data_IF_236310615341
#
_entry.id   IF_236310615341
#
_cell.length_a   1.000
_cell.length_b   1.000
_cell.length_c   1.000
_cell.angle_alpha   90.00
_cell.angle_beta   90.00
_cell.angle_gamma   90.00
#
_symmetry.space_group_name_H-M   'P 1'
#
loop_
_entity.id
_entity.type
_entity.pdbx_description
1 polymer ?
#
# COMPACT_ATOMS: atom_id res chain seq x y z
N UNK A 1 -18.96 24.43 -14.29
CA UNK A 1 -18.36 25.14 -13.78
C UNK A 1 -16.58 24.60 -13.29
N UNK A 2 -16.14 24.44 -14.04
CA UNK A 2 -14.30 23.45 -14.35
C UNK A 2 -13.84 24.94 -13.50
N UNK A 3 -13.62 25.26 -11.88
CA UNK A 3 -12.70 25.81 -11.45
C UNK A 3 -11.48 25.16 -10.68
N UNK A 4 -10.07 24.90 -10.70
CA UNK A 4 -9.23 25.01 -10.00
C UNK A 4 -9.54 24.81 -8.24
N UNK A 5 -9.18 24.36 -7.80
CA UNK A 5 -9.64 24.46 -6.59
C UNK A 5 -8.36 25.24 -5.67
N UNK A 6 -8.85 25.86 -4.72
CA UNK A 6 -8.24 27.11 -3.91
C UNK A 6 -6.88 26.19 -3.64
N UNK A 7 -5.57 26.69 -3.87
CA UNK A 7 -4.49 26.46 -3.66
C UNK A 7 -3.64 25.27 -4.72
N UNK A 8 -4.71 25.12 -5.29
CA UNK A 8 -4.07 24.16 -6.44
C UNK A 8 -2.95 24.68 -7.44
N UNK A 9 -2.74 25.65 -8.01
CA UNK A 9 -1.84 26.33 -8.74
C UNK A 9 -0.48 26.39 -7.73
N UNK A 10 -0.69 26.89 -6.54
CA UNK A 10 0.44 26.77 -5.58
C UNK A 10 1.32 25.19 -5.27
N UNK A 11 0.88 24.35 -5.16
CA UNK A 11 0.76 22.65 -5.60
C UNK A 11 1.34 22.38 -6.51
N UNK A 12 1.07 22.83 -7.97
CA UNK A 12 1.04 21.94 -8.71
C UNK A 12 2.23 23.12 -9.54
N UNK A 13 2.85 24.28 -8.85
CA UNK A 13 3.93 25.00 -9.00
C UNK A 13 5.55 24.04 -9.30
N UNK A 14 5.07 23.37 -7.62
CA UNK A 14 5.81 22.45 -7.88
C UNK A 14 6.29 21.29 -8.22
N UNK A 15 5.49 20.98 -8.82
CA UNK A 15 5.61 19.41 -10.25
C UNK A 15 5.61 20.23 -11.62
N UNK A 16 5.78 21.35 -12.05
CA UNK A 16 6.02 21.95 -13.80
C UNK A 16 4.88 22.30 -13.75
N UNK A 17 3.91 22.82 -12.85
CA UNK A 17 3.00 24.20 -13.53
C UNK A 17 1.68 23.05 -14.54
N UNK A 18 0.70 22.40 -13.93
CA UNK A 18 -0.01 21.24 -14.47
C UNK A 18 -1.47 22.15 -14.47
N UNK A 19 -1.78 22.36 -15.39
CA UNK A 19 -2.89 22.96 -16.44
C UNK A 19 -4.50 22.37 -15.57
N UNK A 20 -5.40 22.84 -14.65
CA UNK A 20 -6.35 22.02 -14.04
C UNK A 20 -7.68 22.59 -14.82
N UNK A 21 -7.47 23.63 -15.39
CA UNK A 21 -8.70 24.41 -16.15
C UNK A 21 -9.12 23.61 -17.71
N UNK A 22 -8.51 23.37 -18.19
CA UNK A 22 -8.64 22.77 -19.71
C UNK A 22 -8.26 21.41 -19.27
N UNK A 23 -8.15 20.10 -18.44
CA UNK A 23 -8.01 18.66 -18.38
C UNK A 23 -9.00 18.45 -18.70
N UNK A 24 -9.41 17.12 -19.67
CA UNK A 24 -9.69 16.19 -20.09
C UNK A 24 -10.49 15.89 -18.59
N UNK A 25 -11.99 15.81 -18.79
CA UNK A 25 -13.14 15.52 -18.35
C UNK A 25 -12.68 13.59 -17.55
N UNK A 26 -12.23 13.07 -18.64
CA UNK A 26 -12.85 11.72 -18.15
C UNK A 26 -11.34 10.45 -18.44
N UNK A 27 -10.62 11.15 -19.14
CA UNK A 27 -9.40 10.15 -19.85
C UNK A 27 -8.57 11.52 -20.63
N UNK A 28 -7.56 11.12 -20.58
CA UNK A 28 -5.79 11.75 -21.58
C UNK A 28 -5.19 10.99 -21.41
N UNK A 29 -4.49 10.72 -22.43
CA UNK A 29 -3.18 9.87 -22.89
C UNK A 29 -2.31 11.30 -23.60
N UNK A 30 -1.10 10.70 -22.79
CA UNK A 30 0.37 11.17 -23.68
C UNK A 30 1.47 10.11 -23.30
N UNK A 31 2.29 10.56 -24.70
CA UNK A 31 3.32 9.82 -24.74
C UNK A 31 4.34 9.48 -22.65
N UNK A 32 4.92 8.21 -22.72
CA UNK A 32 5.54 8.40 -21.67
C UNK A 32 6.52 8.75 -21.88
N UNK A 33 7.50 9.70 -22.98
CA UNK A 33 8.78 9.72 -22.85
C UNK A 33 8.34 11.81 -23.00
N UNK A 34 6.85 11.95 -22.70
CA UNK A 34 7.01 13.63 -22.17
C UNK A 34 6.58 13.65 -21.47
N UNK A 35 6.76 13.35 -20.54
CA UNK A 35 6.45 13.22 -18.81
C UNK A 35 7.32 14.22 -17.97
N UNK A 36 7.18 14.94 -16.99
CA UNK A 36 7.91 15.44 -16.29
C UNK A 36 9.22 15.34 -15.71
N UNK A 37 9.35 14.00 -15.30
CA UNK A 37 10.54 13.59 -14.32
C UNK A 37 10.43 11.72 -15.36
N UNK A 38 12.03 11.48 -15.58
CA UNK A 38 12.20 10.04 -16.37
C UNK A 38 12.15 9.01 -15.28
N UNK A 39 11.22 9.00 -13.92
CA UNK A 39 11.04 7.56 -13.12
C UNK A 39 9.57 7.58 -13.48
N UNK A 40 8.81 8.97 -14.07
CA UNK A 40 7.49 8.56 -13.89
C UNK A 40 7.03 7.51 -14.66
N UNK A 41 7.36 6.66 -15.97
CA UNK A 41 6.59 5.60 -16.65
C UNK A 41 7.38 4.60 -16.36
N UNK A 42 8.29 4.83 -15.10
CA UNK A 42 8.73 3.36 -14.56
C UNK A 42 8.00 2.97 -13.27
N UNK A 43 7.63 3.96 -12.42
CA UNK A 43 6.58 3.54 -11.39
C UNK A 43 5.32 3.33 -12.36
N UNK A 44 4.70 3.97 -13.01
CA UNK A 44 3.63 3.84 -13.96
C UNK A 44 3.69 2.77 -14.32
N UNK A 45 4.96 1.68 -15.09
CA UNK A 45 4.69 0.62 -15.70
C UNK A 45 4.37 -0.45 -14.85
N UNK A 46 5.67 -0.02 -13.48
CA UNK A 46 5.71 -0.87 -12.74
C UNK A 46 4.20 -1.46 -11.50
N UNK A 47 3.66 -0.68 -11.66
CA UNK A 47 2.14 -0.39 -10.72
C UNK A 47 1.19 -0.92 -11.36
N UNK A 48 1.12 -0.96 -12.72
CA UNK A 48 -0.19 -0.92 -13.58
C UNK A 48 -0.19 -2.66 -13.87
N UNK A 49 1.53 -2.76 -14.25
CA UNK A 49 2.13 -4.35 -14.29
C UNK A 49 1.61 -5.52 -13.12
N UNK A 50 1.95 -4.93 -12.09
CA UNK A 50 2.04 -4.99 -10.83
C UNK A 50 0.51 -5.32 -10.32
N UNK A 51 -0.67 -4.92 -10.89
CA UNK A 51 -1.92 -4.54 -10.30
C UNK A 51 -2.04 -5.75 -11.92
N UNK A 52 -2.43 -6.17 -13.10
CA UNK A 52 -2.38 -6.59 -13.48
C UNK A 52 -1.75 -8.20 -13.39
N UNK A 53 -0.73 -8.22 -12.98
CA UNK A 53 -0.20 -9.70 -12.77
C UNK A 53 -1.10 -10.27 -11.12
N UNK A 54 -1.44 -9.62 -10.62
CA UNK A 54 -1.79 -9.71 -9.11
C UNK A 54 -3.75 -10.04 -9.42
N UNK A 55 -3.92 -9.32 -10.66
CA UNK A 55 -5.27 -10.07 -10.83
C UNK A 55 -5.29 -11.24 -11.63
N UNK A 56 -4.49 -11.53 -12.47
CA UNK A 56 -4.34 -12.97 -12.71
C UNK A 56 -3.87 -14.19 -11.80
N UNK A 57 -3.48 -13.37 -10.52
CA UNK A 57 -2.63 -14.59 -9.55
C UNK A 57 -4.53 -14.66 -8.54
N UNK A 58 -5.15 -13.84 -8.42
CA UNK A 58 -6.08 -14.08 -8.15
C UNK A 58 -7.32 -14.85 -8.59
N UNK A 59 -7.18 -14.37 -10.12
CA UNK A 59 -8.40 -15.57 -11.01
C UNK A 59 -7.75 -16.21 -10.80
N UNK A 60 -6.42 -16.89 -10.55
CA UNK A 60 -6.08 -18.74 -11.09
C UNK A 60 -6.38 -19.12 -9.36
N UNK A 61 -5.96 -18.08 -8.32
CA UNK A 61 -6.21 -18.57 -6.83
C UNK A 61 -7.89 -19.32 -7.00
N UNK A 62 -8.67 -18.01 -7.10
CA UNK A 62 -10.01 -18.95 -7.48
C UNK A 62 -10.11 -19.92 -7.70
N UNK A 63 -9.93 -20.22 -9.38
CA UNK A 63 -10.12 -21.29 -9.74
C UNK A 63 -9.79 -22.74 -9.30
N UNK A 64 -8.42 -22.42 -9.11
CA UNK A 64 -7.52 -23.89 -8.46
C UNK A 64 -7.92 -24.04 -6.82
N UNK A 65 -8.29 -23.17 -6.31
CA UNK A 65 -8.65 -23.45 -4.75
C UNK A 65 -9.81 -23.47 -4.39
N UNK A 66 -10.55 -22.71 -5.04
CA UNK A 66 -11.88 -22.73 -4.88
C UNK A 66 -12.53 -21.42 -4.13
N UNK A 67 -11.19 -20.64 -3.96
CA UNK A 67 -11.63 -19.73 -2.79
C UNK A 67 -11.61 -18.25 -3.63
N UNK A 68 -12.71 -17.38 -3.58
CA UNK A 68 -13.07 -15.93 -4.19
C UNK A 68 -11.93 -14.81 -3.18
N UNK A 69 -11.59 -14.98 -1.86
CA UNK A 69 -11.36 -13.84 -0.80
C UNK A 69 -10.34 -13.36 -1.91
N UNK A 70 -9.20 -13.81 -2.89
CA UNK A 70 -8.15 -12.99 -3.02
C UNK A 70 -8.57 -12.28 -4.16
N UNK A 71 -9.70 -12.51 -5.35
CA UNK A 71 -10.13 -12.05 -5.86
C UNK A 71 -11.05 -10.77 -5.46
N UNK A 72 -11.89 -11.18 -4.67
CA UNK A 72 -13.06 -9.86 -3.99
C UNK A 72 -12.36 -9.41 -3.04
N UNK A 73 -11.06 -9.46 -2.62
CA UNK A 73 -10.11 -8.01 -1.99
C UNK A 73 -9.26 -7.20 -3.19
N UNK A 74 -9.13 -7.79 -4.39
CA UNK A 74 -8.52 -7.24 -5.85
C UNK A 74 -9.43 -5.77 -6.54
N UNK A 75 -10.58 -6.90 -6.23
CA UNK A 75 -11.73 -5.38 -7.13
C UNK A 75 -12.71 -4.57 -5.91
N UNK A 76 -12.12 -5.24 -4.42
CA UNK A 76 -12.48 -4.28 -2.97
C UNK A 76 -11.29 -3.18 -3.23
N UNK A 77 -10.65 -3.60 -3.60
CA UNK A 77 -9.60 -1.88 -3.67
C UNK A 77 -9.89 -1.05 -4.25
N UNK A 78 -10.32 -1.69 -5.57
CA UNK A 78 -10.82 -0.63 -6.91
C UNK A 78 -12.13 0.36 -6.19
N UNK A 79 -13.27 -0.76 -5.73
CA UNK A 79 -14.52 0.13 -4.92
C UNK A 79 -13.80 1.30 -4.21
N UNK A 80 -13.19 0.36 -2.97
CA UNK A 80 -12.49 1.62 -2.28
C UNK A 80 -11.84 2.66 -2.80
N UNK A 81 -10.75 2.92 -3.93
CA UNK A 81 -10.86 3.60 -4.20
C UNK A 81 -11.77 4.79 -4.89
N UNK A 82 -12.65 4.35 -5.63
CA UNK A 82 -13.81 4.88 -6.45
C UNK A 82 -14.53 5.82 -4.97
N UNK A 83 -14.61 5.31 -3.93
CA UNK A 83 -15.33 5.71 -2.98
C UNK A 83 -14.34 6.77 -2.08
N UNK A 84 -13.22 6.60 -1.92
CA UNK A 84 -11.92 7.89 -1.38
C UNK A 84 -12.00 8.63 -2.42
N UNK A 85 -11.13 8.47 -3.42
CA UNK A 85 -10.38 9.31 -4.09
C UNK A 85 -11.43 10.95 -4.78
N UNK A 86 -12.55 10.49 -5.34
CA UNK A 86 -13.17 11.74 -5.59
C UNK A 86 -13.99 12.90 -4.60
N UNK A 87 -14.04 12.73 -3.35
CA UNK A 87 -13.87 13.51 -2.44
C UNK A 87 -12.58 13.87 -2.04
N UNK A 88 -11.35 13.32 -2.23
CA UNK A 88 -10.15 14.29 -2.09
C UNK A 88 -9.83 14.79 -3.30
N UNK A 89 -10.13 14.50 -4.38
CA UNK A 89 -9.68 15.64 -5.45
C UNK A 89 -10.80 16.64 -5.72
N UNK A 90 -11.97 16.83 -5.50
CA UNK A 90 -12.90 17.67 -5.68
C UNK A 90 -13.65 18.03 -4.25
N UNK A 91 -13.63 18.33 -2.92
CA UNK A 91 -13.54 17.86 -1.76
C UNK A 91 -14.90 19.28 -1.83
N UNK A 92 -14.81 19.88 -2.51
CA UNK A 92 -16.22 20.91 -2.56
C UNK A 92 -17.40 20.72 -3.10
N UNK A 93 -17.00 19.83 -3.75
CA UNK A 93 -18.14 19.23 -4.18
C UNK A 93 -19.22 18.14 -3.61
N UNK A 94 -18.32 17.50 -2.34
CA UNK A 94 -18.80 16.76 -1.45
C UNK A 94 -19.11 17.73 -0.03
N UNK A 95 -18.87 18.66 0.08
CA UNK A 95 -19.35 19.39 1.28
C UNK A 95 -18.21 18.80 2.35
N UNK A 96 -17.08 18.90 1.78
CA UNK A 96 -15.61 18.20 3.07
C UNK A 96 -14.65 19.54 2.58
N UNK A 97 -14.83 20.62 1.87
CA UNK A 97 -13.46 21.46 1.69
C UNK A 97 -12.89 22.29 3.26
N UNK A 98 -14.07 21.84 3.97
CA UNK A 98 -13.07 22.82 5.15
C UNK A 98 -12.44 22.12 6.55
N UNK A 99 -12.64 20.70 6.05
CA UNK A 99 -12.06 19.49 6.70
C UNK A 99 -11.11 18.88 6.22
N UNK A 100 -11.06 18.64 5.21
CA UNK A 100 -10.24 17.88 4.12
C UNK A 100 -8.98 19.28 2.94
N UNK A 101 -9.75 20.55 2.75
CA UNK A 101 -8.83 21.29 1.79
C UNK A 101 -8.48 20.13 0.53
N UNK A 102 -7.96 21.10 -0.58
CA UNK A 102 -6.74 20.33 -1.39
C UNK A 102 -5.72 19.95 -0.63
N UNK A 103 -5.88 18.07 -0.65
CA UNK A 103 -4.56 17.65 0.40
C UNK A 103 -3.55 17.33 -0.94
N UNK A 104 -3.65 16.83 -1.77
CA UNK A 104 -2.15 16.44 -2.62
C UNK A 104 -2.58 16.86 -3.95
N UNK A 105 -1.68 17.16 -4.91
CA UNK A 105 -1.51 17.08 -5.88
C UNK A 105 -0.85 16.10 -7.03
N UNK A 106 -1.45 15.21 -7.62
CA UNK A 106 -0.62 14.59 -8.38
C UNK A 106 0.36 14.92 -9.90
N UNK A 107 0.93 14.44 -10.46
CA UNK A 107 2.10 14.89 -11.61
C UNK A 107 1.07 14.43 -12.55
N UNK A 108 1.16 14.47 -13.90
CA UNK A 108 0.44 14.31 -15.08
C UNK A 108 1.28 13.21 -15.61
N UNK A 109 0.55 11.92 -15.38
CA UNK A 109 1.36 10.73 -16.10
C UNK A 109 0.90 10.44 -17.12
N UNK A 110 1.37 9.42 -17.97
CA UNK A 110 0.68 8.73 -19.47
C UNK A 110 -0.78 8.54 -19.74
N UNK A 111 -1.36 7.88 -18.49
CA UNK A 111 -2.57 7.79 -18.78
C UNK A 111 -3.36 8.55 -17.18
N UNK A 112 -3.80 9.74 -17.51
CA UNK A 112 -4.98 10.18 -16.27
C UNK A 112 -6.32 10.72 -16.19
N UNK A 113 -6.88 10.20 -15.32
CA UNK A 113 -8.16 10.24 -14.83
C UNK A 113 -8.77 10.96 -14.38
N UNK A 114 -10.07 12.07 -14.70
CA UNK A 114 -10.81 12.73 -13.78
C UNK A 114 -10.02 14.26 -13.59
N UNK A 115 -10.06 14.56 -14.60
CA UNK A 115 -9.54 16.07 -14.95
C UNK A 115 -8.19 16.53 -14.76
N UNK A 116 -7.42 15.24 -15.16
CA UNK A 116 -5.83 14.99 -14.92
C UNK A 116 -6.06 14.83 -13.55
N UNK A 117 -6.30 14.45 -12.67
CA UNK A 117 -6.59 14.31 -11.14
C UNK A 117 -5.91 12.85 -10.51
N UNK A 118 -6.42 11.96 -11.39
CA UNK A 118 -6.41 10.16 -10.81
C UNK A 118 -5.25 9.91 -11.89
N UNK A 119 -4.02 9.64 -11.67
CA UNK A 119 -3.41 9.21 -12.50
C UNK A 119 -3.57 7.38 -12.57
N UNK A 120 -3.21 6.45 -13.71
CA UNK A 120 -3.25 5.29 -13.74
C UNK A 120 -2.39 4.52 -12.91
N UNK A 121 -1.38 5.10 -12.61
CA UNK A 121 -0.59 4.36 -11.40
C UNK A 121 -1.16 4.47 -10.20
N UNK A 122 -1.57 5.24 -10.19
CA UNK A 122 -2.24 5.48 -8.51
C UNK A 122 -3.90 4.58 -8.48
N UNK A 123 -4.78 4.30 -9.69
CA UNK A 123 -5.50 3.39 -9.94
C UNK A 123 -4.93 2.30 -9.44
N UNK A 124 -3.64 1.61 -9.76
CA UNK A 124 -2.69 0.43 -10.41
C UNK A 124 -2.20 0.16 -8.84
N UNK A 125 -1.74 0.62 -7.96
CA UNK A 125 -0.83 0.87 -6.49
C UNK A 125 -2.32 0.39 -5.53
N UNK A 126 -3.20 0.79 -5.39
CA UNK A 126 -4.53 0.46 -4.88
C UNK A 126 -4.64 -1.43 -4.62
N UNK A 127 -4.68 -2.07 -5.89
CA UNK A 127 -4.85 -3.77 -6.09
C UNK A 127 -3.63 -4.01 -5.72
N UNK A 128 -2.20 -3.70 -6.56
CA UNK A 128 -0.96 -3.97 -6.23
C UNK A 128 -0.17 -4.03 -5.09
N UNK A 129 -0.78 -3.35 -4.45
CA UNK A 129 0.44 -3.23 -2.88
C UNK A 129 -0.73 -3.90 -1.91
N UNK A 130 -1.35 -3.27 -2.56
CA UNK A 130 -2.48 -4.31 -0.74
C UNK A 130 -2.25 -6.02 -1.31
N UNK A 131 -2.76 -6.61 -2.81
CA UNK A 131 -2.79 -7.35 -2.70
C UNK A 131 -1.79 -8.42 -2.42
N UNK A 132 -0.09 -7.41 -2.57
CA UNK A 132 0.69 -8.32 -2.92
C UNK A 132 1.27 -8.64 -1.15
N UNK A 133 1.06 -7.42 -0.45
CA UNK A 133 0.75 -7.67 0.81
C UNK A 133 -0.29 -8.52 1.72
N UNK A 134 -1.32 -8.45 1.22
CA UNK A 134 -1.98 -9.82 1.97
C UNK A 134 -1.39 -10.89 1.34
N UNK A 135 -1.14 -11.07 0.24
CA UNK A 135 -0.78 -12.54 -0.91
C UNK A 135 0.45 -12.93 0.29
N UNK A 136 1.50 -12.24 0.63
CA UNK A 136 2.70 -12.47 1.47
C UNK A 136 2.56 -13.09 2.76
N UNK A 137 1.55 -11.66 3.35
CA UNK A 137 0.84 -12.57 4.73
C UNK A 137 -0.02 -14.07 4.68
N UNK A 138 -1.00 -13.78 3.26
CA UNK A 138 -1.61 -15.50 3.15
C UNK A 138 -0.80 -16.41 2.84
N UNK A 139 0.46 -16.20 2.59
CA UNK A 139 1.96 -17.25 2.18
C UNK A 139 2.18 -17.94 3.34
N UNK A 140 2.55 -17.09 4.72
CA UNK A 140 2.73 -17.76 6.01
C UNK A 140 1.49 -18.85 6.46
N UNK A 141 0.38 -18.21 6.29
CA UNK A 141 -0.91 -18.95 6.68
C UNK A 141 -1.04 -18.52 8.12
N UNK A 142 -0.66 -17.09 8.43
CA UNK A 142 -0.98 -16.47 9.35
C UNK A 142 -2.68 -16.19 9.35
N UNK A 143 -2.97 -15.74 8.61
CA UNK A 143 -4.39 -15.53 7.89
C UNK A 143 -5.57 -16.64 8.63
N UNK A 144 -4.75 -17.77 8.51
CA UNK A 144 -5.59 -18.83 8.93
C UNK A 144 -5.74 -19.25 10.25
N UNK A 145 -4.73 -19.40 11.08
CA UNK A 145 -4.10 -19.68 12.48
C UNK A 145 -4.83 -18.38 13.53
N UNK A 146 -4.95 -17.07 13.04
CA UNK A 146 -5.02 -16.08 13.74
C UNK A 146 -6.20 -15.50 13.34
N UNK A 147 -7.01 -14.41 14.77
CA UNK A 147 -7.72 -14.00 14.09
C UNK A 147 -8.20 -12.78 13.64
N UNK A 148 -9.28 -12.66 12.79
CA UNK A 148 -9.13 -11.43 11.72
C UNK A 148 -8.50 -10.45 11.99
N UNK A 149 -8.43 -9.52 13.51
CA UNK A 149 -7.65 -8.30 13.41
C UNK A 149 -6.44 -8.62 13.25
N UNK A 150 -5.86 -9.80 13.66
CA UNK A 150 -4.34 -10.18 14.14
C UNK A 150 -3.40 -10.45 13.08
N UNK A 151 -4.36 -11.34 12.00
CA UNK A 151 -3.86 -11.30 10.43
C UNK A 151 -4.07 -9.94 9.82
N UNK A 152 -4.95 -9.20 9.72
CA UNK A 152 -5.02 -7.72 9.12
C UNK A 152 -4.39 -7.22 9.87
N UNK A 153 -3.85 -7.07 11.31
CA UNK A 153 -2.73 -5.86 11.52
C UNK A 153 -1.19 -6.65 10.81
N UNK A 154 -1.16 -8.00 10.84
CA UNK A 154 0.02 -8.40 9.89
C UNK A 154 0.12 -7.75 8.44
N UNK A 155 -1.09 -8.05 7.40
CA UNK A 155 -0.31 -7.49 6.71
C UNK A 155 -0.90 -6.08 6.63
N UNK A 156 -1.36 -5.39 7.13
CA UNK A 156 -1.08 -3.62 7.44
C UNK A 156 0.16 -3.55 7.47
N UNK A 157 0.94 -4.16 8.59
CA UNK A 157 2.59 -3.39 8.51
C UNK A 157 3.13 -3.94 7.56
N UNK A 158 2.88 -5.46 6.73
CA UNK A 158 3.54 -5.57 5.12
C UNK A 158 3.06 -4.02 4.52
N UNK A 159 2.10 -4.33 3.85
CA UNK A 159 1.72 -2.84 3.16
C UNK A 159 2.59 -1.61 3.51
N UNK A 160 2.33 -1.16 4.98
CA UNK A 160 2.63 -0.09 5.37
C UNK A 160 4.45 -0.17 4.94
N UNK A 161 5.15 -1.43 5.39
CA UNK A 161 6.45 -1.23 4.85
C UNK A 161 6.80 -1.02 3.39
N UNK A 162 6.32 -1.94 2.54
CA UNK A 162 6.12 -1.21 1.03
C UNK A 162 5.45 -0.22 0.66
N UNK A 163 4.48 0.72 1.30
CA UNK A 163 4.59 1.83 0.91
C UNK A 163 5.21 2.83 0.63
N UNK A 164 5.67 2.76 2.48
CA UNK A 164 6.66 3.97 2.48
C UNK A 164 8.07 3.80 1.72
N UNK A 165 8.23 3.17 1.64
CA UNK A 165 8.97 3.26 0.47
C UNK A 165 9.10 3.78 -0.84
N UNK A 166 7.93 4.41 -0.92
CA UNK A 166 7.17 4.80 -1.96
C UNK A 166 6.92 6.00 -1.72
N UNK A 167 5.81 6.15 -0.58
CA UNK A 167 5.55 7.41 -0.13
C UNK A 167 6.44 8.53 0.16
N UNK A 168 7.78 7.82 1.04
CA UNK A 168 8.71 8.79 1.03
C UNK A 168 9.79 9.00 -0.05
N UNK A 169 9.38 8.81 -1.29
CA UNK A 169 10.03 9.18 -2.48
C UNK A 169 9.59 10.22 -3.31
N UNK A 170 8.17 9.51 -3.65
CA UNK A 170 7.80 10.63 -4.70
C UNK A 170 7.49 11.77 -4.57
N UNK A 171 7.40 12.66 -3.45
CA UNK A 171 7.52 14.36 -3.21
C UNK A 171 8.57 14.50 -3.89
N UNK A 172 9.96 13.78 -3.41
CA UNK A 172 11.25 14.50 -4.29
C UNK A 172 11.57 13.91 -5.59
N UNK A 173 10.78 12.70 -6.58
CA UNK A 173 11.01 12.68 -7.71
C UNK A 173 9.25 13.31 -8.23
N UNK A 174 8.92 14.26 -7.56
CA UNK A 174 7.86 14.73 -8.27
C UNK A 174 6.52 13.98 -9.04
N UNK A 175 6.31 13.40 -8.61
CA UNK A 175 4.96 12.52 -8.87
C UNK A 175 3.93 12.85 -8.09
N UNK A 176 3.81 13.56 -6.93
CA UNK A 176 3.02 14.12 -6.40
C UNK A 176 3.81 15.46 -5.13
N UNK A 177 2.65 16.20 -4.53
CA UNK A 177 2.95 16.87 -3.97
C UNK A 177 1.92 17.49 -3.19
N UNK A 178 2.22 17.36 -1.50
CA UNK A 178 1.22 17.15 -0.54
C UNK A 178 1.27 19.23 -0.40
N UNK A 179 0.04 19.75 -0.10
CA UNK A 179 -0.46 20.47 0.56
C UNK A 179 -0.15 21.11 1.48
N UNK A 180 0.88 21.88 1.65
CA UNK A 180 1.10 22.39 3.48
C UNK A 180 -0.16 23.35 3.95
N UNK A 181 -0.73 23.50 3.08
CA UNK A 181 -2.07 24.35 3.55
C UNK A 181 -2.81 23.30 4.06
N UNK A 182 -2.77 22.01 3.36
CA UNK A 182 -4.20 20.89 4.00
C UNK A 182 -3.96 20.70 5.56
N UNK A 183 -5.10 21.06 6.70
CA UNK A 183 -5.20 20.63 8.28
C UNK A 183 -5.34 19.53 8.20
N UNK A 184 -4.78 18.44 7.33
CA UNK A 184 -5.09 16.87 7.50
C UNK A 184 -3.48 16.43 6.84
N UNK A 185 -2.91 17.60 6.64
CA UNK A 185 -1.54 17.16 6.86
C UNK A 185 -0.32 17.40 7.87
N UNK A 186 -0.60 17.96 8.24
CA UNK A 186 0.25 18.28 10.02
C UNK A 186 -0.24 17.03 10.69
N UNK A 187 0.45 16.34 11.57
CA UNK A 187 2.10 17.11 11.40
C UNK A 187 2.86 16.58 10.48
N UNK A 188 4.12 16.67 10.10
CA UNK A 188 4.76 15.61 9.19
C UNK A 188 6.10 14.92 9.76
N UNK A 189 5.84 13.80 8.55
CA UNK A 189 7.59 13.51 8.56
C UNK A 189 8.42 13.82 7.39
N UNK A 190 8.88 14.67 7.72
CA UNK A 190 10.41 15.44 6.63
C UNK A 190 8.95 15.60 5.28
N UNK A 191 8.73 15.45 4.31
CA UNK A 191 8.25 15.89 2.87
C UNK A 191 6.64 14.78 3.39
N UNK A 192 6.67 13.98 4.07
CA UNK A 192 5.18 13.51 3.92
C UNK A 192 4.28 13.45 5.27
N UNK A 193 3.08 13.65 5.14
CA UNK A 193 2.16 14.02 6.10
C UNK A 193 2.32 12.29 6.72
N UNK A 194 2.41 12.43 8.59
CA UNK A 194 2.02 11.36 9.16
C UNK A 194 0.98 10.77 9.42
N UNK A 195 -0.24 11.79 9.29
CA UNK A 195 -1.62 11.24 8.50
C UNK A 195 -1.74 10.24 7.54
N UNK A 196 -0.90 10.73 6.46
CA UNK A 196 -0.61 9.43 5.45
C UNK A 196 0.02 8.04 5.69
N UNK A 197 0.90 8.04 6.78
CA UNK A 197 1.65 7.57 7.38
C UNK A 197 1.33 6.56 8.26
N UNK A 198 -0.15 6.80 8.86
CA UNK A 198 -0.70 5.93 9.80
C UNK A 198 -2.13 5.91 9.01
N UNK A 199 -2.46 6.75 8.83
CA UNK A 199 -4.35 6.48 8.38
C UNK A 199 -4.44 6.04 6.93
N UNK A 200 -3.78 6.72 6.12
CA UNK A 200 -3.63 5.55 4.90
C UNK A 200 -2.89 4.60 4.54
N UNK A 201 -1.29 4.79 5.29
CA UNK A 201 -0.34 3.64 5.57
C UNK A 201 -1.02 2.63 5.83
N UNK A 202 -1.26 2.74 7.27
CA UNK A 202 -1.99 1.38 8.30
C UNK A 202 -3.40 1.30 8.50
N UNK A 203 -4.29 2.25 8.96
CA UNK A 203 -5.45 2.17 9.19
C UNK A 203 -6.32 1.46 8.00
N UNK A 204 -6.05 2.11 6.92
CA UNK A 204 -6.75 1.76 5.50
C UNK A 204 -6.20 0.07 5.11
N UNK A 205 -5.26 -0.22 4.82
CA UNK A 205 -5.30 -1.65 4.45
C UNK A 205 -5.40 -2.33 5.84
N UNK A 206 -5.35 -2.21 6.86
CA UNK A 206 -6.19 -2.94 8.36
C UNK A 206 -7.76 -3.41 8.43
N UNK A 207 -7.96 -1.50 8.35
CA UNK A 207 -9.53 -2.17 7.80
C UNK A 207 -10.37 -2.95 7.04
N UNK A 208 -9.83 -2.84 5.56
CA UNK A 208 -9.81 -3.61 4.19
C UNK A 208 -9.76 -4.76 4.24
N UNK A 209 -8.28 -5.47 5.11
CA UNK A 209 -8.77 -6.55 5.17
C UNK A 209 -8.80 -7.40 6.67
N UNK A 210 -9.77 -6.86 7.78
CA UNK A 210 -10.22 -6.85 8.15
C UNK A 210 -12.19 -7.40 7.87
N UNK A 211 -11.97 -6.22 7.19
CA UNK A 211 -13.77 -6.63 6.70
C UNK A 211 -13.19 -7.74 5.33
N UNK A 212 -12.26 -7.85 4.62
CA UNK A 212 -12.50 -8.75 4.01
C UNK A 212 -12.50 -10.38 4.44
N UNK A 213 -12.20 -10.14 5.70
CA UNK A 213 -11.83 -11.69 6.46
C UNK A 213 -13.25 -11.79 7.28
N UNK A 214 -13.45 -11.10 6.84
CA UNK A 214 -15.39 -10.92 7.92
C UNK A 214 -16.46 -10.96 6.83
N UNK A 215 -16.29 -10.70 5.99
CA UNK A 215 -17.51 -10.81 4.54
C UNK A 215 -17.10 -12.11 4.01
N UNK A 216 -15.87 -12.11 3.49
CA UNK A 216 -15.45 -13.29 2.58
C UNK A 216 -14.75 -14.30 2.79
N UNK A 217 -14.84 -14.43 3.83
CA UNK A 217 -13.84 -15.59 4.59
C UNK A 217 -14.68 -16.72 4.30
N UNK A 218 -16.30 -16.49 4.41
CA UNK A 218 -16.98 -17.71 4.57
C UNK A 218 -17.83 -17.84 2.45
N UNK A 219 -17.31 -17.40 2.00
CA UNK A 219 -16.77 -17.91 0.08
C UNK A 219 -18.29 -17.59 0.04
N UNK A 220 -18.70 -16.74 0.09
CA UNK A 220 -20.20 -16.20 -0.11
C UNK A 220 -20.39 -16.93 -1.67
N UNK A 221 -21.70 -17.26 -2.42
CA UNK A 221 -21.95 -17.38 -3.79
C UNK A 221 -22.74 -16.16 -4.40
N UNK A 222 -22.08 -15.94 -5.25
CA UNK A 222 -22.88 -15.25 -6.00
C UNK A 222 -24.56 -14.91 -6.02
N UNK A 223 -25.46 -14.14 -5.70
CA UNK A 223 -24.91 -12.39 -6.26
C UNK A 223 -24.58 -12.37 -4.72
N UNK A 224 -24.17 -12.79 -3.51
CA UNK A 224 -24.08 -12.32 -2.31
C UNK A 224 -22.68 -11.82 -2.19
N UNK A 225 -21.95 -12.60 -2.98
CA UNK A 225 -20.53 -12.27 -3.15
C UNK A 225 -19.97 -10.98 -3.69
N UNK A 226 -20.61 -10.77 -4.64
CA UNK A 226 -20.55 -9.36 -5.18
C UNK A 226 -20.66 -8.30 -4.55
N UNK A 227 -22.24 -8.48 -3.63
CA UNK A 227 -22.60 -7.14 -2.50
C UNK A 227 -21.54 -7.21 -1.59
N UNK A 228 -21.15 -8.10 -0.92
CA UNK A 228 -19.65 -8.50 0.17
C UNK A 228 -18.39 -7.89 -0.72
N UNK A 229 -18.58 -7.76 -1.61
CA UNK A 229 -16.86 -7.44 -2.44
C UNK A 229 -17.28 -5.21 -2.06
N UNK A 230 -18.57 -5.44 -2.62
CA UNK A 230 -18.77 -3.76 -3.17
C UNK A 230 -18.80 -3.31 -1.06
N UNK A 231 -19.49 -4.19 -0.28
CA UNK A 231 -19.59 -4.10 0.88
C UNK A 231 -17.95 -3.29 1.62
N UNK A 232 -16.84 -4.42 1.17
CA UNK A 232 -15.96 -3.94 1.72
C UNK A 232 -15.06 -2.98 1.55
N UNK A 233 -15.31 -2.66 0.14
CA UNK A 233 -14.44 -1.27 -0.50
C UNK A 233 -15.55 -0.03 0.41
N UNK A 234 -16.61 -0.11 0.29
CA UNK A 234 -17.23 1.01 0.55
C UNK A 234 -16.86 1.46 2.02
N UNK A 235 -16.97 0.03 2.70
CA UNK A 235 -17.20 0.49 4.44
C UNK A 235 -15.52 0.73 5.11
N UNK A 236 -14.38 0.52 3.97
CA UNK A 236 -13.08 0.80 4.38
C UNK A 236 -12.87 1.79 4.44
N UNK A 237 -13.48 3.52 3.96
CA UNK A 237 -13.29 4.43 4.35
C UNK A 237 -13.81 4.41 6.24
N UNK A 238 -14.76 4.03 6.11
CA UNK A 238 -15.41 4.30 7.41
C UNK A 238 -14.24 3.49 8.68
N UNK A 239 -14.01 2.19 8.47
CA UNK A 239 -13.20 1.58 8.97
C UNK A 239 -11.55 2.13 9.58
N UNK A 240 -11.09 2.48 8.70
CA UNK A 240 -10.19 3.40 8.52
C UNK A 240 -10.07 4.83 9.54
N UNK A 241 -11.29 5.44 9.12
CA UNK A 241 -12.23 6.38 10.28
C UNK A 241 -11.96 5.93 11.60
N UNK A 242 -12.65 4.84 11.83
CA UNK A 242 -13.03 4.14 12.78
C UNK A 242 -11.36 3.87 13.81
N UNK A 243 -10.34 3.69 13.59
CA UNK A 243 -9.26 2.80 13.55
C UNK A 243 -8.31 4.49 13.68
N UNK A 244 -8.79 5.78 13.27
CA UNK A 244 -8.40 6.89 13.49
C UNK A 244 -9.09 7.65 15.16
N UNK A 245 -10.59 7.20 15.47
CA UNK A 245 -10.97 7.76 16.43
C UNK A 245 -9.59 7.83 17.98
N UNK A 246 -8.69 6.84 18.02
CA UNK A 246 -8.18 6.62 18.96
C UNK A 246 -7.33 7.97 18.83
N UNK A 247 -6.67 8.14 17.40
CA UNK A 247 -6.16 9.27 17.69
C UNK A 247 -6.59 10.88 17.85
N UNK A 248 -8.18 11.11 17.33
CA UNK A 248 -8.74 11.51 17.52
C UNK A 248 -9.51 12.10 19.47
N UNK A 249 -8.90 11.09 19.95
CA UNK A 249 -9.57 10.71 21.54
C UNK A 249 -7.81 11.35 22.03
N UNK A 250 -7.06 10.53 21.81
CA UNK A 250 -5.84 11.31 22.05
C UNK A 250 -5.12 12.42 22.06
N UNK A 251 -5.19 13.01 20.94
CA UNK A 251 -4.87 14.56 20.58
C UNK A 251 -5.76 15.53 20.83
N UNK A 252 -6.56 15.15 21.88
CA UNK A 252 -7.50 15.92 22.26
C UNK A 252 -6.84 15.72 23.95
N UNK A 253 -6.47 14.82 24.57
CA UNK A 253 -5.79 14.80 25.96
C UNK A 253 -4.87 15.30 25.79
N UNK A 254 -3.84 15.30 24.56
CA UNK A 254 -2.29 15.33 24.73
C UNK A 254 -2.71 17.33 24.52
N UNK A 255 -3.54 17.68 24.03
CA UNK A 255 -3.53 19.05 23.79
C UNK A 255 -3.63 19.02 22.37
N UNK A 256 -4.56 20.15 21.46
CA UNK A 256 -4.24 19.86 20.20
C UNK A 256 -3.43 20.90 19.23
N UNK A 257 -2.21 20.41 19.69
CA UNK A 257 -0.99 20.69 19.16
C UNK A 257 -0.29 19.88 17.98
N UNK A 258 0.25 19.87 17.27
CA UNK A 258 1.12 19.25 16.23
C UNK A 258 2.20 18.21 16.64
N UNK A 259 2.59 18.15 18.33
CA UNK A 259 3.12 17.45 18.59
C UNK A 259 2.54 16.26 19.23
N UNK A 260 1.61 16.52 20.00
CA UNK A 260 0.25 15.81 20.73
C UNK A 260 -0.55 14.63 19.53
N UNK A 261 -0.34 15.41 18.41
CA UNK A 261 -0.98 14.48 17.51
C UNK A 261 -0.07 13.94 16.65
N UNK A 262 0.99 14.11 16.61
CA UNK A 262 2.41 12.87 15.88
C UNK A 262 2.17 11.69 16.84
N UNK A 263 2.52 12.24 18.20
CA UNK A 263 2.31 10.81 19.34
C UNK A 263 0.93 9.94 19.33
N UNK A 264 -0.23 10.67 19.26
CA UNK A 264 -1.45 9.79 19.41
C UNK A 264 -1.54 9.13 17.62
N UNK A 265 -1.08 9.56 16.83
CA UNK A 265 -0.74 8.72 15.15
C UNK A 265 0.28 7.72 15.27
N UNK A 266 1.56 7.95 15.67
CA UNK A 266 2.69 6.97 16.22
C UNK A 266 2.44 5.94 17.47
N UNK A 267 1.47 6.18 17.70
CA UNK A 267 0.62 4.97 19.36
C UNK A 267 0.02 4.07 18.49
N UNK A 268 -0.80 4.49 17.35
CA UNK A 268 -1.93 4.08 16.84
C UNK A 268 -1.49 3.39 15.74
N UNK A 269 0.14 3.03 14.77
CA UNK A 269 0.88 2.44 14.52
C UNK A 269 1.34 1.42 15.05
N UNK A 270 2.34 1.89 16.24
CA UNK A 270 2.84 1.36 17.23
C UNK A 270 1.69 -0.12 17.86
N UNK A 271 1.12 -0.27 18.22
CA UNK A 271 -0.19 -0.88 18.38
C UNK A 271 -0.17 -1.84 17.27
N UNK A 272 -0.66 -1.71 16.36
CA UNK A 272 -0.71 -2.11 14.91
C UNK A 272 0.67 -3.64 14.61
N UNK A 273 1.85 -2.42 14.75
CA UNK A 273 3.48 -2.84 14.97
C UNK A 273 3.55 -4.08 16.20
N UNK A 274 2.59 -3.89 17.23
CA UNK A 274 2.62 -4.46 18.32
C UNK A 274 2.24 -5.98 18.24
N UNK A 275 0.60 -5.88 17.59
CA UNK A 275 0.25 -6.69 17.58
C UNK A 275 0.87 -7.84 16.32
N UNK A 276 1.15 -7.51 15.40
CA UNK A 276 1.61 -7.59 14.35
C UNK A 276 2.90 -8.51 14.84
N UNK A 277 3.63 -8.25 15.44
CA UNK A 277 4.87 -8.93 15.72
C UNK A 277 4.64 -9.94 17.14
N UNK A 278 3.61 -9.60 17.82
CA UNK A 278 3.52 -10.73 19.38
C UNK A 278 2.73 -11.93 18.31
N UNK A 279 1.60 -11.56 17.14
CA UNK A 279 1.40 -12.54 16.14
C UNK A 279 2.24 -13.64 15.78
N UNK A 280 3.34 -12.65 15.28
CA UNK A 280 4.28 -13.64 14.39
C UNK A 280 5.33 -13.92 15.15
N UNK A 281 5.88 -13.69 16.29
CA UNK A 281 6.04 -14.50 17.48
C UNK A 281 5.87 -15.44 18.32
N UNK A 282 4.50 -15.64 18.53
CA UNK A 282 3.65 -17.00 18.93
C UNK A 282 3.78 -18.27 17.47
N UNK A 283 3.50 -17.71 16.60
CA UNK A 283 3.68 -18.23 14.91
C UNK A 283 4.80 -19.17 15.00
N UNK A 284 6.24 -18.41 15.29
CA UNK A 284 7.61 -18.85 14.72
C UNK A 284 7.81 -20.09 15.78
N UNK A 285 7.60 -19.64 17.06
CA UNK A 285 7.77 -20.39 18.53
C UNK A 285 6.95 -21.79 18.19
N UNK A 286 5.74 -22.28 17.40
CA UNK A 286 4.38 -23.05 17.18
C UNK A 286 5.08 -24.04 16.16
N UNK A 287 6.12 -24.10 15.57
CA UNK A 287 6.96 -25.11 14.56
C UNK A 287 6.40 -25.51 13.80
N UNK A 288 5.98 -25.35 13.14
CA UNK A 288 4.85 -26.19 11.63
C UNK A 288 5.47 -26.33 10.43
N UNK A 289 5.55 -27.28 9.56
CA UNK A 289 5.76 -27.93 8.26
C UNK A 289 4.71 -26.87 7.49
N UNK A 290 5.20 -25.65 6.79
CA UNK A 290 4.48 -25.52 5.62
C UNK A 290 4.60 -25.76 4.26
N UNK A 291 4.45 -26.49 3.30
CA UNK A 291 4.58 -27.12 2.36
C UNK A 291 4.03 -26.42 1.27
N UNK A 292 4.94 -24.80 1.08
CA UNK A 292 4.54 -24.55 -0.67
C UNK A 292 4.36 -25.30 -1.61
N UNK A 293 3.76 -25.61 -2.67
CA UNK A 293 4.13 -26.03 -3.88
C UNK A 293 4.53 -25.27 -4.95
N UNK A 294 5.22 -25.49 -5.95
CA UNK A 294 6.45 -24.89 -6.92
C UNK A 294 5.49 -24.00 -8.28
N UNK A 295 4.56 -24.11 -7.41
CA UNK A 295 4.05 -22.90 -8.46
C UNK A 295 4.22 -21.98 -8.69
N UNK A 296 3.39 -21.06 -9.63
CA UNK A 296 3.41 -19.84 -10.03
C UNK A 296 2.34 -18.83 -8.75
N UNK A 297 1.43 -19.99 -8.25
CA UNK A 297 0.68 -19.18 -7.04
C UNK A 297 1.49 -19.25 -5.91
N UNK A 298 2.21 -20.11 -5.19
CA UNK A 298 3.03 -19.65 -4.47
C UNK A 298 4.27 -18.95 -4.28
N UNK A 299 5.41 -19.05 -5.86
CA UNK A 299 6.33 -17.83 -6.05
C UNK A 299 5.83 -16.03 -5.91
N UNK A 300 4.15 -16.36 -6.84
CA UNK A 300 3.79 -14.97 -6.94
C UNK A 300 4.27 -13.64 -5.90
N UNK A 301 3.85 -13.87 -4.28
CA UNK A 301 4.16 -12.91 -3.38
C UNK A 301 5.47 -12.46 -2.99
N UNK A 302 6.51 -13.44 -3.37
CA UNK A 302 8.01 -13.47 -2.76
C UNK A 302 8.07 -12.79 -4.40
N UNK A 303 7.92 -12.85 -5.74
CA UNK A 303 8.60 -12.29 -6.91
C UNK A 303 8.06 -11.16 -6.79
N UNK A 304 7.17 -10.78 -6.39
CA UNK A 304 6.01 -9.32 -6.49
C UNK A 304 7.04 -8.45 -5.59
N UNK A 305 7.03 -8.72 -4.45
CA UNK A 305 7.75 -7.89 -2.84
C UNK A 305 9.21 -8.23 -3.29
N UNK A 306 9.83 -8.83 -4.01
CA UNK A 306 11.49 -8.90 -4.67
C UNK A 306 11.23 -7.70 -5.12
N UNK A 307 10.45 -7.78 -6.33
CA UNK A 307 10.90 -7.24 -7.81
C UNK A 307 10.51 -5.51 -7.31
N UNK A 308 9.29 -5.20 -6.26
CA UNK A 308 9.27 -4.33 -5.59
C UNK A 308 10.44 -3.43 -5.16
N UNK A 309 11.36 -4.25 -3.84
CA UNK A 309 12.53 -3.43 -3.30
C UNK A 309 13.50 -3.63 -4.37
N UNK A 310 13.39 -4.03 -5.53
CA UNK A 310 14.72 -3.87 -6.22
C UNK A 310 14.44 -2.35 -7.17
N UNK A 311 13.05 -2.46 -7.85
CA UNK A 311 12.72 -1.19 -8.38
C UNK A 311 12.70 -0.02 -7.69
N UNK A 312 12.33 -0.22 -6.71
CA UNK A 312 12.22 1.20 -5.77
C UNK A 312 13.82 1.39 -4.92
N UNK A 313 14.41 0.05 -4.63
CA UNK A 313 16.01 0.73 -4.38
C UNK A 313 16.67 1.00 -5.35
N UNK A 314 16.63 0.35 -6.91
CA UNK A 314 16.79 1.95 -8.08
C UNK A 314 16.28 3.09 -7.52
N UNK A 315 15.15 3.36 -7.98
CA UNK A 315 14.74 4.89 -7.93
C UNK A 315 15.25 5.64 -6.85
N UNK A 316 15.16 5.09 -5.37
CA UNK A 316 16.08 5.45 -4.34
C UNK A 316 17.59 5.77 -4.87
N UNK A 317 18.25 5.03 -5.60
CA UNK A 317 19.55 5.29 -6.23
C UNK A 317 19.65 6.39 -6.92
N UNK A 318 19.10 6.57 -7.64
CA UNK A 318 18.69 7.48 -8.90
C UNK A 318 18.29 8.78 -8.12
N UNK A 319 17.55 8.87 -6.66
CA UNK A 319 16.95 10.24 -6.19
C UNK A 319 18.31 10.36 -4.94
N UNK A 320 19.30 9.44 -4.40
CA UNK A 320 20.07 9.74 -3.80
C UNK A 320 20.98 10.53 -4.53
N UNK A 321 21.37 11.24 -4.83
CA UNK A 321 22.39 12.03 -5.14
C UNK A 321 22.19 14.09 -5.01
N UNK A 322 20.74 14.09 -5.13
CA UNK A 322 19.87 14.94 -5.00
C UNK A 322 19.42 15.14 -3.78
N UNK A 323 19.10 13.90 -3.10
CA UNK A 323 18.80 13.68 -1.27
C UNK A 323 19.92 14.34 -0.57
N UNK A 324 21.07 14.09 -1.02
CA UNK A 324 22.17 14.68 -0.43
C UNK A 324 23.03 15.66 -0.25
N UNK A 325 22.52 15.96 -1.33
CA UNK A 325 22.43 17.71 -2.17
C UNK A 325 21.77 18.41 -0.91
N UNK A 326 20.43 17.69 -0.81
CA UNK A 326 19.26 19.03 0.23
C UNK A 326 19.67 20.02 0.98
N UNK A 327 19.54 21.28 1.25
CA UNK A 327 19.41 21.92 2.47
C UNK A 327 18.25 21.98 2.67
N UNK A 328 18.15 22.18 4.34
CA UNK A 328 17.00 22.58 5.18
C UNK A 328 15.41 21.38 4.19
N UNK A 329 15.91 20.53 3.94
CA UNK A 329 14.77 19.83 3.54
C UNK A 329 14.30 19.57 1.81
N UNK A 330 15.13 20.42 1.28
CA UNK A 330 14.51 21.00 -0.44
C UNK A 330 16.14 20.29 -1.41
N UNK A 331 16.10 19.61 -2.32
CA UNK A 331 17.21 19.33 -3.08
C UNK A 331 17.12 20.51 -4.35
N UNK A 332 18.49 20.04 -4.45
CA UNK A 332 18.64 21.18 -5.46
C UNK A 332 17.64 22.03 -6.84
N UNK A 333 16.72 21.02 -6.75
CA UNK A 333 15.70 21.59 -8.24
C UNK A 333 14.05 21.68 -7.24
N UNK A 334 14.54 22.11 -5.87
CA UNK A 334 13.23 22.16 -5.01
C UNK A 334 12.63 21.75 -4.68
N UNK A 335 12.81 20.24 -4.78
CA UNK A 335 11.35 19.15 -4.63
C UNK A 335 11.96 18.88 -3.19
N UNK A 336 10.70 19.19 -1.90
CA UNK A 336 10.95 18.23 -0.87
C UNK A 336 11.23 17.13 -0.41
N UNK A 337 12.33 16.35 -0.09
CA UNK A 337 12.88 15.52 0.33
C UNK A 337 12.38 14.73 1.37
N UNK A 338 11.72 13.17 1.81
CA UNK A 338 11.45 12.47 2.65
C UNK A 338 12.10 11.74 3.69
N UNK A 339 11.97 10.76 4.27
CA UNK A 339 12.80 10.15 5.92
C UNK A 339 13.31 8.84 4.91
N UNK A 340 14.73 9.20 4.42
CA UNK A 340 15.47 8.27 4.22
C UNK A 340 15.27 7.05 5.29
N UNK A 341 15.76 7.58 6.09
CA UNK A 341 15.82 6.32 7.72
C UNK A 341 14.78 5.74 7.40
N UNK A 342 13.49 6.22 7.30
CA UNK A 342 12.14 5.64 7.99
C UNK A 342 12.07 4.42 6.68
N UNK A 343 12.41 5.17 5.46
CA UNK A 343 12.10 4.13 3.83
C UNK A 343 12.83 3.25 4.18
N UNK A 344 14.19 3.11 4.70
CA UNK A 344 15.36 1.97 4.95
C UNK A 344 14.94 0.94 6.20
N UNK A 345 14.54 1.84 7.28
CA UNK A 345 13.95 0.94 8.39
C UNK A 345 12.78 0.05 7.44
N UNK A 346 11.48 0.76 6.77
CA UNK A 346 10.83 0.14 6.18
C UNK A 346 11.13 -1.53 5.16
N UNK A 347 12.25 -0.66 4.16
CA UNK A 347 12.69 -1.78 3.77
C UNK A 347 13.78 -2.93 4.53
N UNK A 348 14.25 -3.12 5.52
CA UNK A 348 14.91 -3.72 6.04
C UNK A 348 13.65 -4.55 6.65
N UNK A 349 12.29 -3.87 7.32
CA UNK A 349 11.24 -4.94 7.49
C UNK A 349 10.63 -5.87 6.70
N UNK A 350 10.31 -5.14 5.26
CA UNK A 350 10.29 -5.37 3.87
C UNK A 350 11.19 -6.76 3.32
N UNK A 351 11.97 -6.73 3.72
CA UNK A 351 13.68 -7.63 3.19
C UNK A 351 13.26 -9.08 4.38
N UNK A 352 12.87 -8.69 5.83
CA UNK A 352 12.77 -9.41 6.72
C UNK A 352 11.49 -10.69 6.36
N UNK A 353 10.93 -10.12 6.04
CA UNK A 353 9.75 -10.95 5.87
C UNK A 353 9.61 -11.67 4.55
N UNK A 354 9.95 -10.77 2.93
CA UNK A 354 10.23 -11.82 1.99
C UNK A 354 10.82 -12.95 2.74
N UNK A 355 12.33 -12.79 3.26
CA UNK A 355 13.63 -13.77 3.88
C UNK A 355 12.68 -14.72 4.72
N UNK A 356 11.90 -14.32 5.52
CA UNK A 356 11.08 -15.26 6.26
C UNK A 356 10.17 -16.52 5.53
N UNK A 357 9.26 -15.65 4.48
CA UNK A 357 8.79 -16.37 3.46
C UNK A 357 9.38 -17.09 2.69
N UNK A 358 10.49 -17.24 1.98
CA UNK A 358 11.26 -17.39 1.22
C UNK A 358 11.73 -18.91 1.93
N UNK A 359 12.05 -18.70 3.19
CA UNK A 359 13.12 -19.56 3.71
C UNK A 359 12.19 -20.24 4.49
N UNK A 360 10.81 -19.94 4.62
CA UNK A 360 9.61 -21.09 4.95
C UNK A 360 9.80 -22.58 3.63
N UNK A 361 9.87 -22.41 2.55
CA UNK A 361 9.74 -23.07 1.35
C UNK A 361 11.12 -24.21 1.28
N UNK A 362 12.40 -23.21 1.84
CA UNK A 362 13.83 -23.93 1.34
C UNK A 362 14.26 -25.34 2.37
N UNK A 363 13.77 -25.04 3.32
CA UNK A 363 14.37 -26.34 4.60
C UNK A 363 13.83 -27.63 4.48
N UNK A 364 13.24 -27.97 3.33
CA UNK A 364 12.99 -29.40 3.19
C UNK A 364 13.37 -29.89 2.07
N UNK A 365 13.77 -28.94 1.08
CA UNK A 365 14.61 -29.88 -0.73
C UNK A 365 15.92 -30.75 -0.40
N UNK A 366 16.87 -30.68 0.92
CA UNK A 366 17.88 -31.52 1.69
C UNK A 366 17.74 -32.79 2.46
N UNK A 367 16.68 -32.89 2.26
CA UNK A 367 15.38 -34.12 3.63
C UNK A 367 15.49 -35.44 2.60
N UNK A 368 15.07 -35.48 1.74
CA UNK A 368 14.66 -36.79 0.43
C UNK A 368 15.83 -37.54 -0.20
N UNK A 369 16.34 -37.18 -0.29
CA UNK A 369 17.74 -38.08 -0.77
C UNK A 369 18.51 -39.20 0.05
N UNK A 370 18.09 -39.12 1.06
CA UNK A 370 19.13 -40.50 1.80
C UNK A 370 18.48 -41.83 2.00
N UNK A 371 16.84 -41.65 2.14
CA UNK A 371 16.22 -43.20 2.48
C UNK A 371 15.65 -43.96 1.60
N UNK A 372 16.26 -43.76 0.71
CA UNK A 372 16.07 -45.23 -0.49
C UNK A 372 17.16 -46.42 -0.65
N UNK A 373 17.92 -47.28 0.54
CA UNK A 373 18.34 -48.26 -0.04
C UNK A 373 18.39 -49.04 1.15
N UNK A 374 17.27 -49.40 2.18
CA UNK A 374 17.99 -50.47 2.86
C UNK A 374 15.99 -51.28 3.17
N UNK A 375 15.74 -52.13 2.24
CA UNK A 375 14.54 -53.00 2.53
C UNK A 375 14.43 -54.22 1.10
N UNK A 376 15.78 -54.75 1.15
CA UNK A 376 15.48 -56.48 0.85
C UNK A 376 16.58 -57.16 0.97
N UNK A 377 15.88 -57.84 2.23
CA UNK A 377 16.49 -59.53 2.40
C UNK A 377 15.16 -60.14 3.44
N UNK A 378 14.49 -61.15 2.72
CA UNK A 378 13.78 -61.88 3.47
C UNK A 378 14.54 -62.65 3.66
N UNK A 379 14.17 -63.84 4.96
CA UNK A 379 14.81 -65.38 5.46
C UNK A 379 14.07 -66.16 4.61
N UNK A 380 15.01 -66.75 4.41
CA UNK A 380 14.37 -68.79 4.17
C UNK A 380 15.39 -69.17 4.63
#
# INVERSE_FOLDING_TARGET
MSGCPPGFAETARTLGEIDCANAPPVVSVRPPTSLADGTMPVVEAFMVVGAGVALVHAVLWWRRRGDPTNLGLWCATLVYLVVLEPPLYFPQRFGLQDQLGLIFVHNVFSVQLLYDRLPLYIVAVYPALTYAAYALVQRTGLLERHSPAAGAACVAVVFHCFYEIFDQLGPQLRWWAWNPGAPSNSPWLAAVPVSSVVVFAAASPFGMVLLTRLLLARRPRPPAAVLRVVGVGVLTPFAMMLCSVPYGVLSRWLGRSDAGQAVALWAVLAVLVLVAALTVGRDVRSSRDFRPDDGFLDRYPVVAGAAFLLVFAGLWAVALPDYLNATAGLTPAGTPIGSLGYAAACALVATGVLVAVSRAATVTTRGTSSRKSRTDRSPR
#
